data_IF_123620769635
#
_entry.id   IF_123620769635
#
_cell.length_a   1.000
_cell.length_b   1.000
_cell.length_c   1.000
_cell.angle_alpha   90.00
_cell.angle_beta   90.00
_cell.angle_gamma   90.00
#
_symmetry.space_group_name_H-M   'P 1'
#
loop_
_entity.id
_entity.type
_entity.pdbx_description
1 polymer ?
#
# COMPACT_ATOMS: atom_id res chain seq x y z
N UNK A 1 -28.20 17.18 -7.51
CA UNK A 1 -28.39 15.53 -6.55
C UNK A 1 -27.18 15.69 -6.08
N UNK A 2 -26.81 15.06 -4.27
CA UNK A 2 -25.69 15.12 -4.14
C UNK A 2 -24.80 14.34 -4.40
N UNK A 3 -23.53 13.84 -4.78
CA UNK A 3 -22.48 12.47 -4.94
C UNK A 3 -22.10 12.07 -3.76
N UNK A 4 -21.91 10.91 -3.27
CA UNK A 4 -21.28 10.48 -1.81
C UNK A 4 -20.09 10.04 -2.06
N UNK A 5 -19.45 9.91 -3.54
CA UNK A 5 -18.77 9.10 -3.88
C UNK A 5 -17.36 9.06 -2.74
N UNK A 6 -16.79 10.51 -2.54
CA UNK A 6 -15.60 10.74 -2.04
C UNK A 6 -16.04 10.13 -0.28
N UNK A 7 -17.26 10.77 0.03
CA UNK A 7 -17.36 10.19 1.50
C UNK A 7 -17.52 9.04 1.57
N UNK A 8 -17.82 8.22 0.76
CA UNK A 8 -17.48 6.79 0.72
C UNK A 8 -16.73 6.24 0.67
N UNK A 9 -15.74 6.50 -0.32
CA UNK A 9 -13.97 6.11 -0.24
C UNK A 9 -13.50 6.36 0.99
N UNK A 10 -14.09 7.40 1.71
CA UNK A 10 -13.38 7.42 3.14
C UNK A 10 -13.65 6.83 4.08
N UNK A 11 -15.06 6.85 3.99
CA UNK A 11 -15.60 5.67 5.50
C UNK A 11 -15.05 4.52 5.13
N UNK A 12 -14.80 4.21 3.68
CA UNK A 12 -14.45 2.86 2.98
C UNK A 12 -13.13 2.21 3.87
N UNK A 13 -12.33 3.56 3.36
CA UNK A 13 -10.46 3.27 3.73
C UNK A 13 -10.84 3.25 5.09
N UNK A 14 -11.35 3.77 6.55
CA UNK A 14 -11.45 4.11 7.72
C UNK A 14 -11.97 2.39 8.49
N UNK A 15 -13.42 1.86 7.66
CA UNK A 15 -13.49 0.30 7.99
C UNK A 15 -12.58 -0.67 7.42
N UNK A 16 -11.72 -0.78 6.05
CA UNK A 16 -10.74 -1.50 5.46
C UNK A 16 -9.74 -1.70 6.36
N UNK A 17 -8.84 -0.21 6.87
CA UNK A 17 -7.90 -0.10 7.57
C UNK A 17 -8.30 -0.72 9.05
N UNK A 18 -9.10 -1.07 9.75
CA UNK A 18 -9.36 -1.40 11.02
C UNK A 18 -9.34 -3.07 10.96
N UNK A 19 -10.33 -3.27 9.73
CA UNK A 19 -10.47 -5.09 9.49
C UNK A 19 -9.16 -5.42 9.24
N UNK A 20 -8.12 -5.03 8.59
CA UNK A 20 -7.03 -5.39 8.13
C UNK A 20 -5.88 -5.20 9.50
N UNK A 21 -6.35 -4.30 10.47
CA UNK A 21 -5.47 -4.49 11.57
C UNK A 21 -6.16 -5.25 12.53
N UNK A 22 -7.51 -5.99 12.20
CA UNK A 22 -7.45 -6.80 13.42
C UNK A 22 -7.29 -8.39 12.67
N UNK A 23 -6.98 -8.45 11.64
CA UNK A 23 -6.64 -9.91 10.35
C UNK A 23 -5.41 -10.03 11.55
N UNK A 24 -4.31 -8.80 11.02
CA UNK A 24 -2.81 -8.93 11.35
C UNK A 24 -2.87 -9.56 12.70
N UNK A 25 -3.61 -8.51 13.70
CA UNK A 25 -3.64 -8.94 14.74
C UNK A 25 -3.70 -10.15 15.19
N UNK A 26 -5.37 -11.12 14.98
CA UNK A 26 -5.53 -12.36 15.07
C UNK A 26 -4.44 -13.44 14.79
N UNK A 27 -3.36 -13.18 13.21
CA UNK A 27 -2.73 -13.91 13.13
C UNK A 27 -1.45 -13.86 13.58
N UNK A 28 -1.07 -12.83 14.93
CA UNK A 28 -0.52 -12.61 15.81
C UNK A 28 0.72 -12.40 15.18
N UNK A 29 0.78 -11.70 14.19
CA UNK A 29 1.85 -10.71 13.51
C UNK A 29 2.04 -9.33 13.77
N UNK A 30 3.38 -9.82 14.59
CA UNK A 30 3.57 -7.90 15.48
C UNK A 30 4.77 -7.37 14.55
N UNK A 31 5.04 -7.86 13.47
CA UNK A 31 6.43 -7.34 12.88
C UNK A 31 6.05 -6.24 12.26
N UNK A 32 4.64 -5.96 11.66
CA UNK A 32 4.38 -4.68 11.23
C UNK A 32 2.85 -4.36 11.35
N UNK A 33 2.88 -2.62 10.74
CA UNK A 33 1.76 -2.27 11.63
C UNK A 33 0.53 -2.60 9.83
N UNK A 34 -0.78 -2.10 9.98
CA UNK A 34 -1.85 -2.06 8.41
C UNK A 34 -0.91 -0.89 7.47
N UNK A 35 -0.67 0.27 8.06
CA UNK A 35 0.48 1.03 7.14
C UNK A 35 1.55 0.59 6.29
N UNK A 36 2.00 0.10 7.32
CA UNK A 36 3.68 -0.79 6.67
C UNK A 36 3.14 -1.62 6.12
N UNK A 37 2.38 -2.48 6.04
CA UNK A 37 1.82 -3.45 5.21
C UNK A 37 1.73 -3.25 3.45
N UNK A 38 1.42 -1.85 3.93
CA UNK A 38 1.25 -1.26 2.21
C UNK A 38 2.33 -1.02 1.42
N UNK A 39 3.48 -0.53 1.97
CA UNK A 39 4.73 -0.42 1.63
C UNK A 39 5.02 -1.88 1.45
N UNK A 40 5.00 -2.83 2.45
CA UNK A 40 5.86 -4.37 1.91
C UNK A 40 5.04 -4.73 1.02
N UNK A 41 3.62 -4.32 0.64
CA UNK A 41 2.77 -4.85 -0.60
C UNK A 41 3.59 -4.26 -1.62
N UNK A 42 3.77 -3.27 -1.77
CA UNK A 42 4.39 -2.81 -3.12
C UNK A 42 5.35 -3.23 -3.36
N UNK A 43 6.82 -3.66 -2.59
CA UNK A 43 7.97 -3.86 -2.06
C UNK A 43 7.78 -5.14 -2.92
N UNK A 44 6.78 -6.14 -2.19
CA UNK A 44 6.39 -7.72 -2.63
C UNK A 44 6.28 -8.12 -4.06
N UNK A 45 5.80 -6.86 -4.59
CA UNK A 45 5.11 -6.79 -6.21
C UNK A 45 6.64 -6.35 -7.09
N UNK A 46 7.44 -4.93 -6.50
CA UNK A 46 8.73 -4.52 -7.18
C UNK A 46 9.61 -4.54 -6.07
N UNK A 47 10.49 -5.16 -5.87
CA UNK A 47 11.51 -4.69 -5.24
C UNK A 47 12.65 -3.50 -5.56
N UNK A 48 13.43 -3.19 -4.58
CA UNK A 48 14.28 -2.27 -5.38
C UNK A 48 13.95 -1.10 -5.98
N UNK A 49 13.31 -0.24 -5.05
CA UNK A 49 12.81 0.91 -6.05
C UNK A 49 12.79 2.13 -4.89
N UNK A 50 12.84 2.98 -5.77
CA UNK A 50 13.23 4.84 -4.85
C UNK A 50 12.14 5.04 -3.97
N UNK A 51 12.42 5.90 -2.59
CA UNK A 51 11.13 5.95 -1.82
C UNK A 51 10.39 6.88 -2.96
N UNK A 52 10.88 7.95 -3.83
CA UNK A 52 9.84 8.72 -4.34
C UNK A 52 8.64 7.70 -5.13
N UNK A 53 9.24 6.65 -5.80
CA UNK A 53 8.85 5.97 -6.02
C UNK A 53 7.45 4.93 -5.43
N UNK A 54 8.08 4.68 -4.18
CA UNK A 54 7.02 4.15 -2.85
C UNK A 54 6.11 5.24 -2.76
N UNK A 55 6.54 6.25 -3.23
CA UNK A 55 5.08 7.21 -2.58
C UNK A 55 4.43 7.26 -3.69
N UNK A 56 4.68 7.21 -4.66
CA UNK A 56 3.99 7.50 -5.88
C UNK A 56 2.54 6.00 -5.90
N UNK A 57 3.63 5.09 -5.66
CA UNK A 57 2.89 3.83 -5.65
C UNK A 57 1.72 3.86 -4.83
N UNK A 58 2.05 3.89 -3.59
CA UNK A 58 1.17 4.10 -1.99
C UNK A 58 0.17 5.10 -2.04
N UNK A 59 0.59 6.43 -2.72
CA UNK A 59 -0.04 7.30 -2.36
C UNK A 59 -0.34 8.05 -1.03
N UNK A 60 1.21 7.96 -0.04
CA UNK A 60 1.28 8.23 0.79
C UNK A 60 1.85 9.91 0.76
N UNK A 61 1.83 10.38 1.52
CA UNK A 61 2.95 11.60 1.56
C UNK A 61 4.27 11.27 1.75
N UNK A 62 5.17 12.36 1.20
CA UNK A 62 6.73 12.20 1.35
C UNK A 62 7.16 12.12 2.51
N UNK A 63 6.81 12.95 3.43
CA UNK A 63 6.88 13.02 5.17
C UNK A 63 6.34 11.84 5.70
N UNK A 64 5.17 11.55 5.55
CA UNK A 64 5.00 10.14 6.12
C UNK A 64 5.89 8.66 5.87
N UNK A 65 5.63 8.76 3.98
CA UNK A 65 6.66 7.51 3.82
C UNK A 65 8.23 7.71 4.38
N UNK A 66 9.35 8.69 4.69
CA UNK A 66 10.03 9.02 5.23
C UNK A 66 10.08 8.56 6.65
N UNK A 67 9.24 9.04 7.52
CA UNK A 67 9.59 8.18 8.88
C UNK A 67 8.78 6.72 9.04
N UNK A 68 8.00 6.16 8.29
CA UNK A 68 7.51 5.12 7.96
C UNK A 68 8.61 4.07 7.71
N UNK A 69 9.75 4.07 6.76
CA UNK A 69 10.76 3.24 6.20
C UNK A 69 11.80 3.71 7.40
N UNK A 70 11.89 5.02 7.96
CA UNK A 70 13.19 4.68 8.97
C UNK A 70 12.68 3.66 10.04
N UNK A 71 11.69 3.36 10.78
CA UNK A 71 10.81 2.64 11.72
C UNK A 71 11.11 1.11 11.33
N UNK A 72 10.76 0.96 9.41
CA UNK A 72 10.99 -0.50 9.15
C UNK A 72 12.40 -0.50 8.64
N UNK A 73 13.22 0.46 8.72
CA UNK A 73 14.44 -0.15 8.84
C UNK A 73 14.94 -0.57 9.86
N UNK A 74 14.60 0.14 10.61
CA UNK A 74 15.14 -0.31 12.50
C UNK A 74 14.15 -1.89 12.90
N UNK A 75 13.34 -2.39 12.43
CA UNK A 75 12.63 -3.33 13.20
C UNK A 75 13.06 -4.50 11.47
N UNK A 76 13.66 -4.10 10.96
CA UNK A 76 14.93 -5.25 10.19
C UNK A 76 13.71 -5.90 8.66
N UNK A 77 12.95 -4.72 8.35
CA UNK A 77 11.85 -5.24 7.50
C UNK A 77 12.59 -4.81 5.79
N UNK A 78 13.45 -3.35 6.04
CA UNK A 78 13.90 -3.05 4.91
C UNK A 78 15.41 -2.45 5.24
N UNK A 79 15.89 -2.83 3.65
CA UNK A 79 17.50 -1.80 3.83
C UNK A 79 17.40 -0.74 2.82
N UNK A 80 18.37 0.44 2.84
CA UNK A 80 18.74 1.62 2.12
C UNK A 80 20.17 1.19 1.14
N UNK A 81 19.79 0.86 0.11
CA UNK A 81 21.14 0.54 -0.69
C UNK A 81 21.03 1.58 -2.07
N UNK A 82 22.73 1.81 -2.28
CA UNK A 82 22.84 2.52 -3.40
C UNK A 82 22.98 2.30 -4.80
N UNK A 83 21.81 2.75 -5.55
CA UNK A 83 21.95 2.30 -7.04
C UNK A 83 23.30 2.33 -7.70
N UNK A 84 23.34 1.22 -8.11
CA UNK A 84 24.87 0.60 -9.18
C UNK A 84 25.27 1.61 -10.35
N UNK A 85 23.58 2.09 -11.14
CA UNK A 85 23.49 2.74 -11.79
C UNK A 85 23.65 4.00 -11.96
N UNK A 86 23.06 4.64 -10.79
CA UNK A 86 23.11 6.18 -10.31
C UNK A 86 23.47 6.14 -8.67
N UNK A 87 24.62 6.65 -8.31
CA UNK A 87 25.08 6.81 -7.33
C UNK A 87 24.29 7.52 -6.31
N UNK A 88 23.46 8.68 -7.19
CA UNK A 88 22.73 9.57 -6.36
C UNK A 88 21.39 9.18 -5.76
N UNK A 89 21.04 7.89 -5.95
CA UNK A 89 20.18 7.35 -5.91
C UNK A 89 19.93 6.14 -5.22
N UNK A 90 19.22 6.38 -3.88
CA UNK A 90 18.90 5.63 -2.76
C UNK A 90 17.84 4.25 -3.03
N UNK A 91 18.26 3.48 -2.73
CA UNK A 91 16.73 2.23 -3.36
C UNK A 91 16.62 1.64 -1.92
N UNK A 92 15.24 1.06 -1.75
CA UNK A 92 14.45 0.60 -0.55
C UNK A 92 14.43 -0.92 -1.18
N UNK A 93 15.10 -2.22 -0.36
CA UNK A 93 15.27 -3.18 -0.57
C UNK A 93 14.71 -4.06 0.76
N UNK A 94 13.83 -4.89 0.36
CA UNK A 94 13.46 -6.09 1.09
C UNK A 94 14.39 -6.98 1.86
N UNK A 95 14.55 -6.72 3.40
CA UNK A 95 15.50 -8.31 4.22
C UNK A 95 15.02 -9.60 3.76
N UNK A 96 15.52 -10.50 3.70
CA UNK A 96 15.33 -12.26 3.80
C UNK A 96 14.15 -12.40 4.66
N UNK A 97 13.80 -11.69 5.96
CA UNK A 97 12.73 -11.55 7.01
C UNK A 97 11.75 -11.07 6.55
N UNK A 98 11.94 -10.20 5.79
CA UNK A 98 10.25 -9.58 4.92
C UNK A 98 9.52 -10.27 3.93
N UNK A 99 10.50 -10.55 3.22
CA UNK A 99 10.42 -11.87 2.29
C UNK A 99 9.08 -13.02 2.71
N UNK A 100 9.88 -13.51 3.77
CA UNK A 100 8.89 -14.61 4.48
C UNK A 100 7.80 -14.35 5.08
N UNK A 101 7.72 -12.73 5.38
CA UNK A 101 6.05 -12.64 6.00
C UNK A 101 4.95 -12.29 4.80
N UNK A 102 5.40 -12.35 3.24
CA UNK A 102 4.48 -12.56 2.25
C UNK A 102 3.55 -13.52 2.43
N UNK A 103 4.13 -14.85 2.64
CA UNK A 103 2.97 -15.36 2.65
C UNK A 103 1.71 -15.70 3.29
N UNK A 104 2.18 -14.95 4.88
CA UNK A 104 1.08 -14.98 6.11
C UNK A 104 0.09 -13.87 5.40
N UNK A 105 0.53 -12.69 5.29
CA UNK A 105 0.14 -11.55 4.55
C UNK A 105 -0.71 -11.84 3.29
N UNK A 106 -0.04 -12.75 2.49
CA UNK A 106 -1.50 -12.84 1.22
C UNK A 106 -2.82 -14.06 1.90
N UNK A 107 -2.42 -14.63 2.79
CA UNK A 107 -3.91 -14.89 3.43
C UNK A 107 -4.53 -13.70 4.07
N UNK A 108 -3.49 -12.97 4.70
CA UNK A 108 -4.81 -11.99 4.99
C UNK A 108 -5.36 -11.24 4.21
N UNK A 109 -4.58 -11.19 2.81
CA UNK A 109 -5.09 -10.13 1.85
C UNK A 109 -6.51 -10.75 1.05
N UNK A 110 -6.19 -12.17 1.35
CA UNK A 110 -7.21 -13.55 0.51
C UNK A 110 -8.10 -12.96 1.33
N UNK A 111 -8.37 -13.37 2.97
CA UNK A 111 -9.71 -13.18 3.64
C UNK A 111 -10.18 -11.92 3.66
N UNK A 112 -9.91 -10.74 3.51
CA UNK A 112 -10.15 -9.31 3.09
C UNK A 112 -10.55 -8.88 2.30
N UNK A 113 -10.05 -9.66 0.63
CA UNK A 113 -10.92 -9.83 -0.55
C UNK A 113 -11.91 -10.79 -0.73
N UNK A 114 -11.97 -11.49 0.45
CA UNK A 114 -13.34 -12.72 0.50
C UNK A 114 -14.74 -11.66 1.26
N UNK A 115 -14.12 -10.80 2.01
CA UNK A 115 -14.84 -10.11 2.97
C UNK A 115 -15.56 -8.65 2.01
N UNK A 116 -14.38 -8.14 1.22
CA UNK A 116 -14.60 -6.84 0.50
C UNK A 116 -15.58 -7.30 -0.37
N UNK A 117 -15.30 -8.02 -1.46
CA UNK A 117 -15.86 -8.33 -2.22
C UNK A 117 -17.11 -9.88 -2.18
N UNK A 118 -17.76 -9.40 -1.23
CA UNK A 118 -18.85 -10.58 -0.97
C UNK A 118 -20.02 -10.37 -1.43
N UNK A 119 -20.59 -11.22 -2.32
CA UNK A 119 -21.92 -10.45 -3.42
C UNK A 119 -21.55 -10.26 -4.49
N UNK A 120 -20.45 -10.19 -4.74
CA UNK A 120 -19.94 -9.43 -5.76
C UNK A 120 -19.57 -10.34 -7.14
N UNK A 121 -19.59 -10.27 -8.37
CA UNK A 121 -19.40 -10.86 -9.11
C UNK A 121 -18.24 -10.54 -10.09
N UNK A 122 -17.14 -11.75 -10.69
CA UNK A 122 -15.92 -10.77 -11.53
C UNK A 122 -15.91 -10.06 -11.91
N UNK A 123 -17.28 -9.97 -12.64
CA UNK A 123 -17.74 -8.83 -13.30
C UNK A 123 -17.60 -7.55 -13.16
N UNK A 124 -18.63 -7.46 -11.78
CA UNK A 124 -18.64 -6.37 -11.01
C UNK A 124 -17.36 -5.85 -10.31
N UNK A 125 -16.47 -6.32 -9.96
CA UNK A 125 -15.30 -6.50 -9.18
C UNK A 125 -14.49 -6.08 -10.10
N UNK A 126 -14.77 -5.83 -11.60
CA UNK A 126 -13.60 -5.74 -12.38
C UNK A 126 -14.09 -4.21 -12.92
N UNK A 127 -14.94 -3.82 -13.08
CA UNK A 127 -16.10 -2.92 -13.39
C UNK A 127 -15.48 -1.83 -12.31
N UNK A 128 -15.80 -2.23 -10.96
CA UNK A 128 -15.36 -1.64 -9.18
C UNK A 128 -14.00 -1.06 -10.03
N UNK A 129 -12.85 -2.00 -9.92
CA UNK A 129 -11.63 -1.23 -9.68
C UNK A 129 -11.15 -0.63 -11.02
N UNK A 130 -11.72 -1.04 -12.24
CA UNK A 130 -11.66 -0.02 -13.39
C UNK A 130 -11.97 1.61 -12.97
N UNK A 131 -13.21 1.48 -12.48
CA UNK A 131 -13.68 3.03 -11.78
C UNK A 131 -12.38 3.60 -10.84
N UNK A 132 -12.18 2.73 -9.82
CA UNK A 132 -11.25 3.44 -9.14
C UNK A 132 -9.81 3.84 -9.66
N UNK A 133 -9.41 2.78 -10.63
CA UNK A 133 -7.90 3.76 -11.59
C UNK A 133 -8.36 4.85 -11.73
N UNK A 134 -9.58 5.04 -12.20
CA UNK A 134 -9.95 6.13 -13.21
C UNK A 134 -10.31 7.14 -12.48
N UNK A 135 -10.45 7.26 -11.23
CA UNK A 135 -10.68 8.45 -9.95
C UNK A 135 -8.89 8.57 -9.19
N UNK A 136 -8.59 7.22 -9.46
CA UNK A 136 -6.78 7.95 -8.73
C UNK A 136 -6.20 8.59 -10.00
N UNK A 137 -6.45 8.07 -11.47
CA UNK A 137 -5.87 8.87 -12.59
C UNK A 137 -6.25 10.27 -12.77
N UNK A 138 -7.51 10.66 -11.91
CA UNK A 138 -7.99 12.20 -12.23
C UNK A 138 -7.36 12.95 -10.79
N UNK A 139 -6.84 12.13 -9.59
CA UNK A 139 -6.34 12.74 -8.89
C UNK A 139 -4.68 13.39 -8.91
N UNK A 140 -4.62 12.24 -9.55
CA UNK A 140 -2.89 12.42 -9.63
C UNK A 140 -2.75 13.53 -10.86
N UNK A 141 -3.53 14.08 -11.72
CA UNK A 141 -3.55 15.24 -12.70
C UNK A 141 -3.53 16.34 -11.82
N UNK A 142 -2.15 16.65 -12.46
CA UNK A 142 -2.48 18.39 -12.14
C UNK A 142 -2.80 19.18 -12.21
N UNK A 143 -3.57 20.56 -11.43
CA UNK A 143 -4.48 21.17 -11.95
C UNK A 143 -4.17 22.10 -13.26
N UNK A 144 -4.71 22.60 -13.27
CA UNK A 144 -4.42 24.21 -14.50
C UNK A 144 -3.65 25.09 -13.45
N UNK A 145 -2.67 25.06 -13.92
CA UNK A 145 -1.52 26.17 -13.11
C UNK A 145 -0.63 25.76 -12.40
N UNK A 146 -0.52 24.72 -12.05
CA UNK A 146 0.33 23.80 -10.93
C UNK A 146 1.82 23.29 -12.00
N UNK A 147 2.68 23.69 -11.12
CA UNK A 147 3.89 23.50 -11.30
C UNK A 147 4.28 22.12 -10.95
#
# INVERSE_FOLDING_TARGET
MQRLGGFLITKIKQLHSRALAQCISEKGIEAFSGEQGKILFVLWQKDKITQKELASETGLAKNTITVMLEKMEKNNLINRITDENDKRKSLVILTDYAKSLKKPFDEISEEMLKRVYKGFSEEEIDKYEEYLHRIIKNLEEKREGEK
#
